data_IF_404056050358
#
_entry.id   IF_404056050358
#
_cell.length_a   1.000
_cell.length_b   1.000
_cell.length_c   1.000
_cell.angle_alpha   90.00
_cell.angle_beta   90.00
_cell.angle_gamma   90.00
#
_symmetry.space_group_name_H-M   'P 1'
#
loop_
_entity.id
_entity.type
_entity.pdbx_description
1 polymer ?
#
# COMPACT_ATOMS: atom_id res chain seq x y z
N UNK A 1 22.05 4.82 -26.18
CA UNK A 1 21.44 4.75 -24.79
C UNK A 1 21.01 3.73 -24.17
N UNK A 2 22.05 3.03 -23.40
CA UNK A 2 22.07 1.81 -22.49
C UNK A 2 20.68 1.44 -22.16
N UNK A 3 20.09 0.53 -22.75
CA UNK A 3 18.96 -0.61 -22.30
C UNK A 3 18.60 -0.42 -21.15
N UNK A 4 17.57 0.28 -20.47
CA UNK A 4 17.45 -0.01 -19.15
C UNK A 4 17.13 -1.93 -18.90
N UNK A 5 17.99 -2.51 -19.53
CA UNK A 5 17.34 -4.05 -18.76
C UNK A 5 16.77 -4.13 -17.68
N UNK A 6 15.43 -4.78 -17.86
CA UNK A 6 14.34 -4.61 -16.99
C UNK A 6 15.00 -5.57 -15.96
N UNK A 7 15.28 -5.61 -14.52
CA UNK A 7 15.52 -6.14 -13.57
C UNK A 7 14.89 -7.23 -13.69
N UNK A 8 15.11 -8.21 -13.45
CA UNK A 8 15.02 -10.10 -13.02
C UNK A 8 14.17 -9.55 -11.97
N UNK A 9 12.71 -9.98 -11.99
CA UNK A 9 11.75 -10.19 -11.43
C UNK A 9 12.13 -11.27 -10.34
N UNK A 10 11.84 -10.47 -9.10
CA UNK A 10 12.25 -11.59 -7.79
C UNK A 10 11.34 -12.09 -7.83
N UNK A 11 11.70 -13.46 -7.61
CA UNK A 11 10.29 -14.88 -7.10
C UNK A 11 10.95 -15.08 -5.87
N UNK A 12 9.73 -15.16 -5.43
CA UNK A 12 9.23 -15.50 -3.52
C UNK A 12 9.61 -17.28 -3.61
N UNK A 13 10.40 -17.66 -2.61
CA UNK A 13 10.71 -19.05 -2.60
C UNK A 13 9.24 -19.53 -2.11
N UNK A 14 9.12 -21.01 -2.57
CA UNK A 14 7.60 -21.68 -1.85
C UNK A 14 7.99 -22.22 -0.35
N UNK A 15 6.60 -21.08 -0.24
CA UNK A 15 6.45 -21.60 1.47
C UNK A 15 7.05 -20.36 2.47
N UNK A 16 7.84 -19.49 1.96
CA UNK A 16 8.09 -18.45 2.54
C UNK A 16 6.54 -17.54 3.06
N UNK A 17 6.81 -17.60 4.68
CA UNK A 17 5.58 -17.35 5.32
C UNK A 17 6.04 -16.38 6.52
N UNK A 18 5.51 -15.12 6.35
CA UNK A 18 6.47 -13.95 7.02
C UNK A 18 5.07 -13.72 8.83
N UNK A 19 5.58 -13.40 9.53
CA UNK A 19 4.39 -13.56 10.88
C UNK A 19 3.72 -12.18 11.13
N UNK A 20 2.72 -12.28 11.48
CA UNK A 20 1.47 -11.10 11.65
C UNK A 20 2.59 -10.40 13.41
N UNK A 21 3.05 -11.23 14.14
CA UNK A 21 3.24 -10.70 15.31
C UNK A 21 4.81 -9.55 15.67
N UNK A 22 5.66 -9.71 14.77
CA UNK A 22 6.91 -9.03 14.18
C UNK A 22 6.77 -7.93 13.57
N UNK A 23 6.92 -6.88 13.49
CA UNK A 23 6.98 -5.85 12.73
C UNK A 23 7.55 -5.71 11.25
N UNK A 24 8.99 -6.18 11.58
CA UNK A 24 9.23 -6.71 10.38
C UNK A 24 8.62 -7.08 9.26
N UNK A 25 8.70 -8.46 9.59
CA UNK A 25 7.97 -9.56 9.06
C UNK A 25 6.34 -8.89 8.44
N UNK A 26 5.61 -8.10 9.31
CA UNK A 26 4.64 -7.87 8.64
C UNK A 26 4.89 -6.98 7.77
N UNK A 27 6.04 -5.94 8.06
CA UNK A 27 6.15 -5.21 7.10
C UNK A 27 6.49 -5.91 5.29
N UNK A 28 7.18 -7.03 5.63
CA UNK A 28 7.48 -7.64 4.52
C UNK A 28 6.57 -8.76 3.92
N UNK A 29 5.34 -8.52 4.82
CA UNK A 29 4.04 -9.60 4.05
C UNK A 29 3.51 -8.60 3.36
N UNK A 30 3.21 -7.34 3.48
CA UNK A 30 2.90 -6.85 2.87
C UNK A 30 3.17 -6.30 1.64
N UNK A 31 4.70 -5.68 1.35
CA UNK A 31 5.20 -5.39 0.58
C UNK A 31 5.54 -6.91 -0.41
N UNK A 32 5.52 -7.84 -0.21
CA UNK A 32 5.53 -9.27 -1.10
C UNK A 32 4.25 -9.42 -1.88
N UNK A 33 3.47 -8.81 -0.72
CA UNK A 33 2.15 -9.00 -1.47
C UNK A 33 1.81 -8.08 -2.76
N UNK A 34 2.41 -7.02 -3.06
CA UNK A 34 2.28 -6.07 -3.58
C UNK A 34 3.22 -6.18 -5.18
N UNK A 35 3.39 -6.56 -6.50
CA UNK A 35 3.89 -7.26 -7.51
C UNK A 35 4.69 -5.67 -7.71
N UNK A 36 4.53 -4.08 -7.75
CA UNK A 36 4.96 -2.86 -7.43
C UNK A 36 5.81 -3.02 -6.90
N UNK A 37 5.75 -2.95 -5.00
CA UNK A 37 6.55 -2.73 -3.87
C UNK A 37 7.61 -4.22 -4.30
N UNK A 38 7.44 -5.06 -5.02
CA UNK A 38 8.33 -6.38 -4.88
C UNK A 38 9.43 -5.73 -5.77
N UNK A 39 8.78 -5.04 -6.72
CA UNK A 39 9.70 -4.99 -8.34
C UNK A 39 10.26 -3.79 -7.55
N UNK A 40 10.35 -3.12 -6.85
CA UNK A 40 11.18 -1.92 -5.92
C UNK A 40 12.07 -2.10 -5.11
N UNK A 41 12.64 -3.75 -4.89
CA UNK A 41 13.33 -4.08 -3.90
C UNK A 41 14.60 -4.44 -4.20
N UNK A 42 15.62 -4.25 -4.13
CA UNK A 42 17.02 -4.60 -4.12
C UNK A 42 17.09 -6.46 -4.51
N UNK A 43 16.95 -7.00 -5.87
CA UNK A 43 17.08 -7.97 -6.16
C UNK A 43 18.56 -8.25 -5.95
N UNK A 44 19.41 -7.87 -6.31
CA UNK A 44 21.54 -8.17 -5.51
C UNK A 44 20.93 -8.81 -4.14
N UNK A 45 20.48 -8.15 -3.11
CA UNK A 45 20.45 -8.49 -1.76
C UNK A 45 19.47 -9.47 -1.61
N UNK A 46 18.57 -9.90 -1.89
CA UNK A 46 17.11 -10.69 -1.80
C UNK A 46 17.18 -11.54 -2.42
N UNK A 47 18.09 -11.69 -3.55
CA UNK A 47 18.21 -12.72 -4.60
C UNK A 47 18.67 -14.15 -3.59
N UNK A 48 19.90 -13.53 -2.91
CA UNK A 48 20.92 -14.58 -2.47
C UNK A 48 20.47 -15.41 -1.31
N UNK A 49 19.97 -14.27 -0.61
CA UNK A 49 18.81 -14.92 0.94
C UNK A 49 17.71 -15.93 0.81
N UNK A 50 16.89 -15.49 -0.88
CA UNK A 50 15.79 -16.49 -1.04
C UNK A 50 16.22 -17.61 -1.02
N UNK A 51 17.72 -17.97 -2.07
CA UNK A 51 18.48 -19.42 -2.60
C UNK A 51 19.28 -19.88 -0.91
N UNK A 52 19.20 -19.13 0.11
CA UNK A 52 19.22 -19.90 1.20
C UNK A 52 18.29 -20.27 1.92
N UNK A 53 17.50 -19.58 2.21
CA UNK A 53 15.99 -19.85 2.79
C UNK A 53 15.77 -21.24 1.86
N UNK A 54 15.30 -21.39 0.49
CA UNK A 54 15.42 -22.57 0.00
C UNK A 54 16.26 -24.02 0.25
N UNK A 55 17.70 -23.59 0.51
CA UNK A 55 18.55 -24.22 0.83
C UNK A 55 18.46 -24.73 1.99
N UNK A 56 18.02 -23.94 2.99
CA UNK A 56 17.95 -24.38 4.08
C UNK A 56 16.24 -25.47 4.70
N UNK A 57 15.24 -24.59 3.89
CA UNK A 57 14.44 -25.50 3.60
C UNK A 57 14.41 -27.12 3.42
N UNK A 58 15.20 -27.10 1.92
CA UNK A 58 15.59 -28.47 1.57
C UNK A 58 16.53 -29.31 2.68
N UNK A 59 17.42 -28.79 2.65
CA UNK A 59 18.08 -29.30 4.19
C UNK A 59 17.65 -29.76 5.30
N UNK A 60 17.06 -29.10 6.05
CA UNK A 60 15.98 -29.14 6.78
C UNK A 60 15.14 -30.88 6.44
N UNK A 61 14.11 -30.17 5.39
CA UNK A 61 13.69 -31.68 4.98
C UNK A 61 14.38 -33.39 4.61
N UNK A 62 15.83 -32.64 3.95
CA UNK A 62 16.70 -34.13 3.97
C UNK A 62 16.78 -34.56 5.56
N UNK A 63 17.13 -34.14 6.29
CA UNK A 63 17.30 -34.40 8.05
C UNK A 63 16.21 -34.99 8.21
N UNK A 64 14.99 -34.49 7.93
CA UNK A 64 14.35 -34.95 8.49
C UNK A 64 14.01 -36.13 7.74
N UNK A 65 13.75 -36.75 6.60
CA UNK A 65 13.88 -37.79 6.19
C UNK A 65 15.20 -39.17 6.29
N UNK A 66 15.83 -38.50 7.11
CA UNK A 66 17.31 -39.76 7.68
C UNK A 66 16.98 -40.36 8.26
N UNK A 67 16.28 -41.85 7.58
CA UNK A 67 16.36 -42.85 8.70
C UNK A 67 17.53 -43.35 9.39
N UNK A 68 17.25 -43.21 10.90
CA UNK A 68 18.23 -44.03 11.48
C UNK A 68 17.76 -45.30 11.39
N UNK A 69 19.02 -45.95 11.02
CA UNK A 69 18.88 -47.96 10.61
C UNK A 69 18.56 -47.78 12.81
N UNK A 70 17.35 -47.96 13.11
CA UNK A 70 17.04 -48.84 14.23
C UNK A 70 17.37 -50.30 13.15
N UNK A 71 18.00 -50.96 13.79
CA UNK A 71 18.31 -52.25 13.99
C UNK A 71 17.52 -52.54 15.04
N UNK A 72 16.63 -53.73 15.23
CA UNK A 72 15.68 -53.77 16.29
C UNK A 72 16.51 -54.75 16.91
N UNK A 73 17.46 -54.20 17.68
CA UNK A 73 18.67 -54.86 18.37
C UNK A 73 18.13 -55.78 19.64
N UNK A 74 17.03 -55.46 19.39
CA UNK A 74 16.34 -56.54 20.39
C UNK A 74 15.33 -57.73 20.07
N UNK A 75 14.92 -57.03 19.03
CA UNK A 75 14.67 -58.49 17.59
C UNK A 75 15.62 -59.56 17.07
N UNK A 76 16.64 -58.92 17.63
CA UNK A 76 18.10 -59.85 16.44
C UNK A 76 18.25 -60.50 17.99
N UNK A 77 18.25 -59.33 19.02
CA UNK A 77 18.59 -60.37 20.67
C UNK A 77 17.91 -61.76 21.01
N UNK A 78 16.91 -61.11 21.15
CA UNK A 78 15.73 -62.22 20.95
C UNK A 78 15.67 -63.43 19.97
N UNK A 79 15.80 -62.78 19.22
CA UNK A 79 15.92 -64.14 17.54
C UNK A 79 17.05 -65.03 17.97
N UNK A 80 18.40 -64.43 18.49
CA UNK A 80 19.69 -65.34 18.88
C UNK A 80 19.74 -66.12 20.20
N UNK A 81 18.83 -65.31 21.04
CA UNK A 81 18.82 -66.38 22.27
C UNK A 81 17.65 -67.63 21.82
N UNK A 82 16.87 -67.43 21.18
CA UNK A 82 15.61 -68.59 20.67
C UNK A 82 16.58 -69.64 20.00
N UNK A 83 17.67 -69.34 19.49
CA UNK A 83 18.45 -69.92 18.65
C UNK A 83 19.46 -70.23 19.49
N UNK A 84 19.54 -69.94 20.79
CA UNK A 84 20.82 -70.67 21.73
C UNK A 84 22.00 -69.94 21.83
N UNK A 85 22.25 -69.26 20.77
CA UNK A 85 23.22 -68.00 20.88
C UNK A 85 24.21 -67.53 21.87
N UNK A 86 25.25 -67.22 22.83
CA UNK A 86 25.83 -67.01 23.65
C UNK A 86 25.75 -65.48 22.88
N UNK A 87 25.55 -64.27 23.59
CA UNK A 87 25.52 -63.23 23.62
C UNK A 87 26.84 -62.64 24.68
N UNK A 88 27.50 -61.85 23.86
CA UNK A 88 28.67 -60.92 24.69
C UNK A 88 27.74 -59.65 24.78
N UNK A 89 27.35 -59.21 26.23
CA UNK A 89 26.97 -58.19 26.87
C UNK A 89 27.54 -56.49 26.22
N UNK A 90 29.17 -56.92 26.57
CA UNK A 90 30.24 -55.95 26.32
C UNK A 90 29.83 -55.04 24.77
N UNK A 91 29.69 -56.62 23.75
CA UNK A 91 29.41 -56.06 22.16
C UNK A 91 28.52 -55.64 21.78
N UNK A 92 27.31 -56.16 22.86
CA UNK A 92 25.71 -55.63 22.97
C UNK A 92 25.70 -53.91 23.03
N UNK A 93 25.85 -53.83 24.41
CA UNK A 93 25.88 -52.63 24.78
C UNK A 93 27.10 -51.38 24.37
N UNK A 94 28.09 -51.70 23.71
CA UNK A 94 28.79 -50.87 22.23
C UNK A 94 27.76 -50.52 21.25
N UNK A 95 27.08 -51.96 20.72
CA UNK A 95 26.67 -51.44 19.74
C UNK A 95 25.01 -50.56 20.02
N UNK A 96 24.41 -50.64 20.84
CA UNK A 96 23.33 -50.16 21.82
C UNK A 96 23.69 -48.35 21.95
N UNK A 97 25.04 -48.39 22.38
CA UNK A 97 25.33 -47.02 22.39
C UNK A 97 25.48 -46.42 21.14
N UNK A 98 26.09 -46.91 19.81
CA UNK A 98 26.67 -46.43 18.85
C UNK A 98 25.38 -45.60 18.14
N UNK A 99 24.00 -46.91 18.15
CA UNK A 99 22.91 -46.65 17.92
C UNK A 99 21.84 -45.25 18.08
N UNK A 100 22.53 -45.34 19.63
CA UNK A 100 21.86 -44.07 20.48
C UNK A 100 22.81 -42.84 20.08
N UNK A 101 24.22 -42.84 20.08
CA UNK A 101 24.74 -41.57 19.41
C UNK A 101 24.15 -41.22 17.77
N UNK A 102 23.85 -42.38 17.25
CA UNK A 102 23.38 -41.84 15.90
C UNK A 102 21.90 -41.51 15.88
N UNK A 103 21.32 -41.58 16.92
CA UNK A 103 20.03 -40.87 16.74
C UNK A 103 20.16 -39.66 17.30
N UNK A 104 20.90 -40.00 18.47
CA UNK A 104 21.31 -38.11 19.30
C UNK A 104 22.04 -37.16 18.23
N UNK A 105 23.14 -37.61 17.20
CA UNK A 105 23.34 -36.46 16.42
C UNK A 105 22.40 -36.43 15.46
N UNK A 106 21.47 -36.84 14.76
CA UNK A 106 20.67 -36.77 13.87
C UNK A 106 19.19 -36.07 14.62
N UNK A 107 18.87 -35.81 15.78
CA UNK A 107 17.50 -35.44 16.50
C UNK A 107 18.83 -33.63 16.59
N UNK A 108 20.28 -33.48 17.16
CA UNK A 108 20.90 -32.19 17.18
C UNK A 108 20.80 -31.55 15.56
N UNK A 109 21.12 -32.59 14.45
CA UNK A 109 21.30 -31.78 13.06
C UNK A 109 20.11 -31.41 12.50
N UNK A 110 18.75 -31.71 13.20
CA UNK A 110 17.60 -32.05 12.58
C UNK A 110 17.11 -30.64 13.32
N UNK A 111 16.96 -30.83 14.95
CA UNK A 111 17.04 -29.09 15.54
C UNK A 111 18.21 -27.80 15.65
N UNK A 112 19.36 -28.24 14.63
CA UNK A 112 19.93 -27.07 14.43
C UNK A 112 19.68 -26.77 12.84
N UNK A 113 18.85 -27.92 12.14
CA UNK A 113 18.36 -27.20 10.72
C UNK A 113 17.07 -26.58 10.70
N UNK A 114 16.47 -27.39 11.76
CA UNK A 114 14.87 -26.22 11.99
C UNK A 114 14.81 -24.98 12.08
N UNK A 115 16.20 -24.58 12.75
CA UNK A 115 16.22 -22.81 12.92
C UNK A 115 16.50 -22.24 11.64
N UNK A 116 17.12 -22.71 11.04
CA UNK A 116 18.21 -21.88 9.64
C UNK A 116 16.53 -21.51 8.46
N UNK A 117 15.66 -21.93 8.51
CA UNK A 117 14.51 -20.93 7.62
C UNK A 117 13.76 -20.06 8.17
N UNK A 118 13.73 -19.94 9.08
CA UNK A 118 13.29 -19.09 10.34
C UNK A 118 14.47 -17.70 10.37
N UNK A 119 15.58 -17.67 10.67
CA UNK A 119 16.46 -16.99 10.72
C UNK A 119 16.56 -16.21 9.31
N UNK A 120 16.78 -17.07 7.99
CA UNK A 120 16.63 -16.53 6.75
C UNK A 120 14.99 -15.87 6.69
N UNK A 121 14.04 -15.99 7.55
CA UNK A 121 13.33 -15.07 7.10
C UNK A 121 13.09 -14.06 7.74
N UNK A 122 13.69 -14.16 8.86
CA UNK A 122 13.90 -12.98 9.90
C UNK A 122 14.67 -11.89 9.15
N UNK A 123 15.67 -12.62 8.29
CA UNK A 123 16.74 -11.24 7.27
C UNK A 123 16.41 -11.26 6.30
N UNK A 124 15.74 -11.90 5.82
CA UNK A 124 14.95 -11.06 4.31
C UNK A 124 13.79 -9.86 4.92
N UNK A 125 13.36 -10.46 6.33
CA UNK A 125 12.17 -9.41 6.94
C UNK A 125 13.00 -8.27 7.03
N UNK A 126 14.32 -8.09 7.63
CA UNK A 126 15.25 -7.19 8.00
C UNK A 126 15.51 -5.93 6.39
N UNK A 127 16.20 -7.16 5.81
CA UNK A 127 15.97 -5.95 4.52
C UNK A 127 15.21 -5.23 4.17
N UNK A 128 13.90 -6.09 3.18
CA UNK A 128 12.86 -5.17 3.22
C UNK A 128 12.31 -3.84 3.86
N UNK A 129 12.49 -4.08 5.63
CA UNK A 129 12.11 -2.92 6.51
C UNK A 129 13.00 -1.66 5.99
N UNK A 130 14.41 -1.92 6.01
CA UNK A 130 15.28 -1.53 5.58
C UNK A 130 15.29 -0.72 4.91
N UNK A 131 14.58 -1.32 3.80
CA UNK A 131 14.48 -0.77 2.26
C UNK A 131 12.99 0.32 2.03
N UNK A 132 11.98 0.50 3.08
CA UNK A 132 10.61 0.90 3.03
C UNK A 132 11.03 2.69 2.85
N UNK A 133 12.11 3.36 3.07
CA UNK A 133 12.07 4.82 2.64
C UNK A 133 12.36 4.65 0.99
N UNK A 134 12.81 3.58 0.49
CA UNK A 134 13.07 3.70 -1.20
C UNK A 134 11.74 3.03 -1.78
N UNK A 135 11.03 1.99 -1.23
CA UNK A 135 9.38 1.72 -1.45
C UNK A 135 9.11 3.20 -1.68
N UNK A 136 8.68 4.37 -0.75
CA UNK A 136 8.34 5.74 -0.80
C UNK A 136 9.10 6.30 -2.18
N UNK A 137 9.87 6.27 -2.62
CA UNK A 137 10.93 7.31 -3.59
C UNK A 137 10.24 6.55 -5.01
N UNK A 138 9.96 5.10 -4.60
CA UNK A 138 9.91 4.33 -6.24
C UNK A 138 8.57 4.76 -6.46
N UNK A 139 7.41 4.97 -5.40
CA UNK A 139 5.73 5.11 -5.88
C UNK A 139 5.70 6.57 -6.16
N UNK A 140 6.33 7.38 -5.60
CA UNK A 140 6.38 9.09 -6.41
C UNK A 140 6.83 8.59 -7.66
N UNK A 141 7.84 8.31 -7.59
CA UNK A 141 8.53 8.62 -9.42
C UNK A 141 7.31 7.62 -9.96
N UNK A 142 6.87 6.94 -9.58
CA UNK A 142 5.12 6.07 -10.41
C UNK A 142 4.28 6.74 -10.71
N UNK A 143 4.24 7.62 -9.94
CA UNK A 143 2.77 8.37 -9.36
C UNK A 143 3.49 10.08 -10.42
N UNK A 144 4.52 10.38 -10.20
CA UNK A 144 4.60 11.68 -11.49
C UNK A 144 4.84 10.73 -12.55
N UNK A 145 5.39 9.86 -13.18
CA UNK A 145 4.89 9.59 -14.88
C UNK A 145 3.88 9.56 -14.87
N UNK A 146 2.61 8.57 -14.07
CA UNK A 146 1.23 8.46 -14.16
C UNK A 146 0.47 9.78 -14.79
N UNK A 147 0.88 10.81 -13.84
CA UNK A 147 0.49 11.83 -14.03
C UNK A 147 0.82 12.35 -15.26
N UNK A 148 1.86 12.60 -15.49
CA UNK A 148 2.66 13.21 -16.64
C UNK A 148 1.62 12.52 -17.99
N UNK A 149 1.62 10.85 -17.72
CA UNK A 149 0.81 10.69 -18.74
C UNK A 149 -0.52 11.00 -18.83
N UNK A 150 -1.40 11.19 -17.58
CA UNK A 150 -2.75 11.56 -17.55
C UNK A 150 -3.14 12.41 -18.06
N UNK A 151 -1.64 14.15 -18.03
CA UNK A 151 -1.98 15.06 -17.71
C UNK A 151 -2.23 14.97 -19.70
N UNK A 152 -1.33 14.44 -20.27
CA UNK A 152 -1.63 14.45 -22.16
C UNK A 152 -2.99 14.33 -22.50
N UNK A 153 -3.51 12.96 -21.80
CA UNK A 153 -4.86 12.37 -21.84
C UNK A 153 -6.04 13.43 -21.88
N UNK A 154 -6.10 13.89 -20.36
CA UNK A 154 -6.67 15.26 -20.14
C UNK A 154 -6.34 16.30 -20.70
N UNK A 155 -5.78 16.85 -21.55
CA UNK A 155 -5.22 17.95 -22.64
C UNK A 155 -6.47 17.68 -23.76
N UNK A 156 -6.36 16.59 -24.19
CA UNK A 156 -7.05 16.21 -25.64
C UNK A 156 -8.06 16.22 -24.51
N UNK A 157 -8.99 15.87 -24.16
CA UNK A 157 -10.22 15.61 -23.04
C UNK A 157 -10.82 17.04 -23.11
N UNK A 158 -10.08 18.28 -22.57
CA UNK A 158 -10.62 19.04 -22.75
C UNK A 158 -11.56 19.47 -21.70
N UNK A 159 -12.33 20.01 -21.52
CA UNK A 159 -14.16 20.69 -20.92
C UNK A 159 -14.74 18.73 -20.19
N UNK A 160 -14.58 17.81 -20.83
CA UNK A 160 -14.86 16.93 -21.13
C UNK A 160 -14.93 16.41 -19.62
N UNK A 161 -15.81 15.84 -18.78
CA UNK A 161 -15.94 15.55 -17.76
C UNK A 161 -16.27 14.20 -17.25
N UNK A 162 -17.26 13.62 -18.10
CA UNK A 162 -18.31 12.12 -17.84
C UNK A 162 -18.08 11.18 -19.06
N UNK A 163 -18.76 10.18 -19.33
CA UNK A 163 -18.87 9.55 -20.52
C UNK A 163 -19.43 9.92 -21.46
N UNK A 164 -20.50 10.48 -21.24
CA UNK A 164 -21.40 10.74 -22.32
C UNK A 164 -21.04 12.35 -22.88
N UNK A 165 -20.45 13.11 -22.42
CA UNK A 165 -20.10 14.35 -22.79
C UNK A 165 -18.60 13.64 -23.43
N UNK A 166 -18.06 12.75 -23.00
CA UNK A 166 -16.30 11.88 -23.90
C UNK A 166 -17.45 11.58 -25.40
N UNK A 167 -18.72 10.81 -25.28
CA UNK A 167 -19.35 10.17 -26.35
C UNK A 167 -20.09 11.53 -27.57
N UNK A 168 -20.42 12.26 -26.77
CA UNK A 168 -20.85 13.77 -27.15
C UNK A 168 -20.04 14.47 -28.07
N UNK A 169 -18.66 14.51 -27.53
CA UNK A 169 -17.53 15.09 -28.22
C UNK A 169 -16.83 14.47 -29.19
N UNK A 170 -17.31 12.91 -29.19
CA UNK A 170 -16.25 12.31 -29.96
C UNK A 170 -14.90 11.87 -29.68
N UNK A 171 -14.78 11.55 -27.97
CA UNK A 171 -13.79 11.80 -27.43
C UNK A 171 -13.51 10.29 -26.82
N UNK A 172 -13.80 8.96 -27.13
CA UNK A 172 -14.10 7.92 -26.30
C UNK A 172 -12.84 7.20 -25.89
N UNK A 173 -12.39 7.21 -26.92
CA UNK A 173 -10.96 6.63 -26.72
C UNK A 173 -9.66 7.14 -25.53
N UNK A 174 -9.96 9.01 -25.61
CA UNK A 174 -9.18 9.24 -24.62
C UNK A 174 -9.64 9.12 -23.23
N UNK A 175 -11.03 9.42 -23.33
CA UNK A 175 -11.90 8.94 -21.90
C UNK A 175 -11.56 7.70 -21.62
N UNK A 176 -11.33 6.51 -22.08
CA UNK A 176 -10.85 4.64 -22.13
C UNK A 176 -9.90 5.27 -21.71
N UNK A 177 -8.68 5.66 -21.98
CA UNK A 177 -7.66 5.88 -21.69
C UNK A 177 -7.25 6.41 -20.34
N UNK A 178 -8.20 7.62 -19.87
CA UNK A 178 -8.24 8.17 -18.98
C UNK A 178 -8.95 7.24 -17.63
N UNK A 179 -9.52 6.12 -17.80
CA UNK A 179 -10.32 5.44 -16.98
C UNK A 179 -9.33 4.39 -17.05
N UNK A 180 -8.13 3.84 -17.76
CA UNK A 180 -7.16 2.81 -17.06
C UNK A 180 -6.17 3.84 -16.50
N UNK A 181 -5.89 5.09 -16.49
CA UNK A 181 -4.82 5.45 -15.56
C UNK A 181 -5.56 5.71 -14.72
N UNK A 182 -6.73 5.55 -14.30
CA UNK A 182 -7.41 6.47 -12.99
C UNK A 182 -7.33 4.48 -12.22
N UNK A 183 -7.41 3.68 -13.14
CA UNK A 183 -7.02 1.98 -12.34
C UNK A 183 -6.00 2.04 -11.67
N UNK A 184 -4.83 2.40 -12.70
CA UNK A 184 -3.35 2.25 -12.11
C UNK A 184 -3.43 3.46 -11.15
N UNK A 185 -3.50 4.70 -10.97
CA UNK A 185 -3.75 5.59 -10.04
C UNK A 185 -4.46 4.99 -8.39
N UNK A 186 -5.60 4.77 -8.83
CA UNK A 186 -6.13 3.47 -7.72
C UNK A 186 -5.25 2.71 -7.20
N UNK A 187 -4.81 1.65 -7.47
CA UNK A 187 -3.64 0.45 -7.54
C UNK A 187 -2.28 0.93 -6.89
N UNK A 188 -2.00 2.32 -7.24
CA UNK A 188 -1.03 2.88 -7.00
C UNK A 188 -0.67 3.61 -5.76
N UNK A 189 -2.23 4.14 -5.19
CA UNK A 189 -2.89 5.05 -3.76
C UNK A 189 -2.50 3.77 -2.55
N UNK A 190 -3.58 2.19 -3.58
CA UNK A 190 -3.76 1.21 -2.59
C UNK A 190 -2.64 0.38 -1.73
N UNK A 191 -1.19 0.27 -2.72
CA UNK A 191 -0.20 0.18 -2.48
C UNK A 191 0.50 1.06 -1.24
N UNK A 192 0.82 2.50 -1.79
CA UNK A 192 0.70 3.69 -0.45
C UNK A 192 -0.24 3.54 0.58
N UNK A 193 -0.91 3.36 0.93
CA UNK A 193 -1.79 3.60 2.12
C UNK A 193 -1.33 1.78 2.57
N UNK A 194 -1.06 0.79 2.17
CA UNK A 194 -0.58 -0.12 2.36
C UNK A 194 0.65 -0.45 3.38
N UNK A 195 1.64 1.04 2.78
CA UNK A 195 2.86 1.50 3.57
C UNK A 195 2.56 1.94 4.87
N UNK A 196 1.72 3.23 4.97
CA UNK A 196 1.03 4.40 5.63
C UNK A 196 0.33 3.42 7.13
N UNK A 197 -0.35 2.03 6.45
CA UNK A 197 -1.04 1.65 7.46
C UNK A 197 -0.06 0.89 8.65
N UNK A 198 1.38 0.26 7.82
CA UNK A 198 2.45 -0.63 8.70
C UNK A 198 3.42 0.40 9.40
N UNK A 199 3.46 1.31 9.16
CA UNK A 199 3.92 2.60 10.27
C UNK A 199 3.04 2.92 11.08
N UNK A 200 1.52 3.46 10.55
CA UNK A 200 0.86 3.55 11.85
C UNK A 200 0.60 2.90 13.18
N UNK A 201 0.72 3.52 13.77
CA UNK A 201 0.53 2.91 15.33
C UNK A 201 -0.97 2.96 15.39
N UNK A 202 -1.17 3.65 15.41
CA UNK A 202 -3.03 4.16 15.51
C UNK A 202 -4.11 3.96 14.50
N UNK A 203 -5.03 4.68 14.47
CA UNK A 203 -5.96 4.79 13.07
C UNK A 203 -6.02 6.15 12.50
N UNK A 204 -5.21 6.64 12.18
CA UNK A 204 -4.56 7.78 11.94
C UNK A 204 -5.08 7.97 10.37
N UNK A 205 -4.68 6.58 9.53
CA UNK A 205 -4.98 6.23 8.21
C UNK A 205 -5.43 5.20 8.31
N UNK A 206 -7.06 5.28 9.19
CA UNK A 206 -8.12 4.43 8.38
C UNK A 206 -8.77 4.58 7.16
N UNK A 207 -9.73 3.96 6.50
CA UNK A 207 -10.27 3.98 5.80
C UNK A 207 -11.16 5.43 6.06
N UNK A 208 -11.16 6.83 5.35
CA UNK A 208 -11.78 7.80 5.36
C UNK A 208 -11.31 8.62 6.62
N UNK A 209 -10.07 8.58 6.83
CA UNK A 209 -9.47 9.40 7.76
C UNK A 209 -8.72 10.60 6.90
N UNK A 210 -8.98 11.98 7.71
CA UNK A 210 -8.28 12.87 7.11
C UNK A 210 -6.82 12.48 6.86
N UNK A 211 -5.93 12.05 7.71
CA UNK A 211 -4.47 12.47 7.87
C UNK A 211 -4.55 11.04 5.95
N UNK A 212 -5.11 10.76 5.27
CA UNK A 212 -4.58 9.95 4.48
C UNK A 212 -4.91 10.90 3.11
N UNK A 213 -5.45 11.99 2.85
CA UNK A 213 -5.95 13.03 2.34
C UNK A 213 -4.54 13.96 1.88
N UNK A 214 -3.70 14.38 3.52
CA UNK A 214 -2.45 14.93 3.49
C UNK A 214 -1.59 13.65 3.03
N UNK A 215 -1.64 12.79 3.13
CA UNK A 215 -0.72 11.85 2.55
C UNK A 215 -0.64 12.01 1.10
N UNK A 216 -1.75 12.26 0.39
CA UNK A 216 -1.86 12.05 -1.01
C UNK A 216 -1.95 13.37 -1.73
N UNK A 217 -1.70 14.53 -0.79
CA UNK A 217 -1.74 16.25 -1.43
C UNK A 217 -1.00 16.99 -0.76
N UNK A 218 -0.02 17.59 -0.93
CA UNK A 218 0.57 19.22 -0.29
C UNK A 218 -0.37 20.46 -0.08
N UNK A 219 -1.28 20.41 -0.91
CA UNK A 219 -1.84 21.74 -1.14
C UNK A 219 -3.41 21.05 -0.50
N UNK A 220 -3.53 20.47 -0.27
CA UNK A 220 -5.13 20.23 -0.40
C UNK A 220 -5.93 21.29 0.78
N UNK A 221 -5.62 22.29 1.63
CA UNK A 221 -6.35 22.90 2.46
C UNK A 221 -6.62 24.11 1.88
N UNK A 222 -5.84 24.41 0.67
CA UNK A 222 -5.80 25.77 -0.33
C UNK A 222 -7.01 24.70 -1.27
N UNK A 223 -7.23 23.64 -1.84
CA UNK A 223 -8.44 23.34 -2.52
C UNK A 223 -9.90 22.96 -2.17
N UNK A 224 -9.35 22.54 -0.47
CA UNK A 224 -10.54 21.92 0.28
C UNK A 224 -10.68 22.47 1.73
N UNK A 225 -10.63 24.18 1.35
CA UNK A 225 -10.15 24.91 3.04
C UNK A 225 -11.00 23.95 4.42
N UNK A 226 -10.34 23.56 5.39
CA UNK A 226 -10.93 22.73 6.04
C UNK A 226 -11.01 21.56 6.54
N UNK A 227 -10.61 20.83 5.38
CA UNK A 227 -10.18 19.63 5.47
C UNK A 227 -10.02 18.82 6.89
N UNK A 228 -9.37 19.05 7.30
CA UNK A 228 -8.27 18.71 8.36
C UNK A 228 -9.57 18.65 9.67
N UNK A 229 -10.47 19.32 9.73
CA UNK A 229 -11.76 19.62 10.58
C UNK A 229 -12.79 18.78 10.08
N UNK A 230 -12.93 18.11 8.80
CA UNK A 230 -14.13 18.01 8.02
C UNK A 230 -14.34 16.48 8.88
N UNK A 231 -13.26 15.69 8.94
CA UNK A 231 -12.93 14.44 9.53
C UNK A 231 -13.37 14.30 11.12
N UNK A 232 -13.25 15.53 11.78
CA UNK A 232 -13.50 15.62 13.65
C UNK A 232 -15.36 15.57 13.41
N UNK A 233 -16.29 16.02 12.96
CA UNK A 233 -17.63 15.85 13.25
C UNK A 233 -18.71 16.24 11.46
N UNK A 234 -19.07 14.94 11.45
CA UNK A 234 -20.06 15.73 10.38
C UNK A 234 -20.63 16.72 10.76
N UNK A 235 -20.34 17.78 9.82
CA UNK A 235 -21.45 19.05 9.66
C UNK A 235 -22.71 18.15 9.02
N UNK A 236 -23.59 17.74 9.52
CA UNK A 236 -25.16 17.34 9.21
C UNK A 236 -25.79 18.65 8.29
N UNK A 237 -26.75 18.41 7.41
CA UNK A 237 -27.20 19.94 6.93
C UNK A 237 -28.43 19.97 8.06
N UNK A 238 -29.57 20.96 8.04
CA UNK A 238 -30.88 20.72 8.34
C UNK A 238 -31.60 19.06 8.44
N UNK A 239 -31.10 18.09 7.34
CA UNK A 239 -31.78 17.28 7.15
C UNK A 239 -31.13 15.96 7.33
N UNK A 240 -30.08 15.89 8.30
CA UNK A 240 -29.31 15.18 8.77
C UNK A 240 -28.47 14.51 7.72
N UNK A 241 -27.63 15.34 6.58
CA UNK A 241 -26.65 14.70 5.59
C UNK A 241 -25.75 15.47 5.48
N UNK A 242 -24.37 14.73 5.64
CA UNK A 242 -23.34 15.64 5.48
C UNK A 242 -23.26 16.57 4.49
N UNK A 243 -22.80 17.70 5.24
CA UNK A 243 -22.44 18.86 4.28
C UNK A 243 -21.57 18.55 3.80
N UNK A 244 -20.69 17.88 2.52
CA UNK A 244 -19.65 17.73 1.74
C UNK A 244 -19.52 19.16 1.15
N UNK A 245 -18.62 19.90 1.43
CA UNK A 245 -18.42 21.19 0.63
C UNK A 245 -17.34 21.12 -0.41
N UNK A 246 -16.64 19.34 -0.42
CA UNK A 246 -15.95 19.15 -0.98
C UNK A 246 -16.21 18.90 -2.82
N UNK A 247 -15.38 19.97 -3.25
CA UNK A 247 -15.60 19.84 -4.87
C UNK A 247 -15.40 18.56 -5.91
N UNK A 248 -15.14 17.65 -5.37
CA UNK A 248 -14.32 16.44 -5.74
C UNK A 248 -14.18 15.30 -4.31
N UNK A 249 -14.47 14.32 -4.49
CA UNK A 249 -14.61 12.96 -3.07
C UNK A 249 -13.09 12.75 -3.32
N UNK A 250 -12.60 13.60 -2.34
CA UNK A 250 -10.88 13.76 -2.19
C UNK A 250 -10.34 12.28 -1.73
N UNK A 251 -11.20 11.15 -1.16
CA UNK A 251 -10.72 10.42 -0.19
C UNK A 251 -11.00 8.86 -1.35
N UNK A 252 -11.99 9.02 -2.52
CA UNK A 252 -12.26 8.24 -3.32
C UNK A 252 -11.27 8.42 -4.40
N UNK A 253 -9.85 7.18 -4.34
CA UNK A 253 -9.18 6.82 -4.88
C UNK A 253 -9.61 6.02 -6.27
N UNK A 254 -10.81 5.74 -6.47
CA UNK A 254 -11.23 4.69 -7.22
C UNK A 254 -12.14 5.44 -8.09
N UNK A 255 -12.19 6.60 -7.83
CA UNK A 255 -13.05 6.87 -8.67
C UNK A 255 -12.30 7.81 -9.65
N UNK A 256 -13.38 7.73 -10.81
CA UNK A 256 -12.59 8.52 -12.27
C UNK A 256 -12.53 10.23 -11.80
N UNK A 257 -13.83 10.44 -11.32
CA UNK A 257 -14.14 12.09 -11.18
C UNK A 257 -12.78 12.65 -9.60
N UNK A 258 -12.49 11.71 -9.07
CA UNK A 258 -11.47 11.96 -7.87
C UNK A 258 -9.99 12.13 -9.27
N UNK A 259 -9.33 11.09 -9.76
CA UNK A 259 -8.29 11.28 -10.73
C UNK A 259 -8.49 12.36 -11.51
N UNK A 260 -9.64 12.77 -12.24
CA UNK A 260 -9.57 13.45 -13.00
C UNK A 260 -9.52 15.39 -12.53
N UNK A 261 -9.80 15.17 -10.79
CA UNK A 261 -9.55 16.29 -10.02
C UNK A 261 -8.09 16.24 -10.03
N UNK A 262 -7.87 15.67 -9.48
CA UNK A 262 -5.71 15.36 -9.42
C UNK A 262 -5.05 16.04 -10.59
N UNK A 263 -5.43 15.05 -11.47
CA UNK A 263 -5.00 15.74 -13.19
C UNK A 263 -4.95 17.37 -13.29
N UNK A 264 -6.52 17.92 -13.19
CA UNK A 264 -6.81 18.95 -13.69
C UNK A 264 -6.05 20.35 -12.45
N UNK A 265 -6.07 19.73 -11.49
CA UNK A 265 -5.98 20.56 -10.02
C UNK A 265 -4.91 20.36 -9.39
N UNK A 266 -3.68 19.31 -10.83
CA UNK A 266 -2.03 19.08 -10.44
C UNK A 266 -1.35 20.08 -9.45
N UNK A 267 -1.18 21.28 -10.03
CA UNK A 267 -0.51 22.12 -9.43
C UNK A 267 -1.05 22.69 -8.17
N UNK A 268 -2.20 22.86 -7.89
CA UNK A 268 -2.89 23.29 -6.58
C UNK A 268 -2.75 22.01 -5.80
N UNK A 269 -3.28 20.99 -5.76
CA UNK A 269 -3.20 20.19 -5.00
C UNK A 269 -1.73 19.16 -4.44
N UNK A 270 -0.85 19.55 -5.32
CA UNK A 270 0.70 18.97 -5.25
C UNK A 270 0.33 17.60 -5.01
N UNK A 271 0.27 16.35 -5.67
CA UNK A 271 0.03 15.52 -5.26
C UNK A 271 1.67 14.81 -5.09
N UNK A 272 1.38 13.89 -4.07
CA UNK A 272 2.68 12.97 -3.45
C UNK A 272 2.54 11.96 -3.12
N UNK A 273 3.78 11.40 -2.56
CA UNK A 273 4.15 9.96 -1.80
C UNK A 273 4.66 10.28 -0.72
N UNK A 274 4.26 10.19 0.27
CA UNK A 274 4.82 10.49 1.87
C UNK A 274 4.57 9.55 3.22
N UNK A 275 5.87 9.25 3.86
CA UNK A 275 5.47 8.84 5.21
C UNK A 275 4.55 9.21 5.81
N UNK A 276 4.37 8.42 7.14
CA UNK A 276 3.03 8.78 8.19
C UNK A 276 3.67 9.40 8.85
N UNK A 277 4.83 10.24 9.04
CA UNK A 277 5.44 11.51 10.11
C UNK A 277 4.83 13.04 9.12
N UNK A 278 5.66 12.94 8.42
CA UNK A 278 5.42 13.92 7.32
C UNK A 278 4.15 14.27 7.14
N UNK A 279 2.71 13.15 6.18
CA UNK A 279 1.39 13.51 6.63
C UNK A 279 1.02 14.00 7.90
N UNK A 280 1.69 13.84 9.07
CA UNK A 280 0.75 13.85 10.42
C UNK A 280 0.97 15.38 10.48
N UNK A 281 2.97 15.69 10.17
CA UNK A 281 2.71 16.98 10.32
C UNK A 281 1.97 18.31 9.15
N UNK A 282 1.74 17.95 8.43
CA UNK A 282 1.49 18.62 7.43
C UNK A 282 -0.33 18.37 7.63
N UNK A 283 -0.88 17.38 8.65
CA UNK A 283 -2.33 17.87 8.82
C UNK A 283 -1.84 18.63 9.76
N UNK A 284 -1.12 18.90 11.31
CA UNK A 284 -1.13 19.60 11.78
C UNK A 284 -0.48 20.90 12.00
N UNK A 285 -0.24 21.17 10.99
CA UNK A 285 0.00 22.59 10.29
C UNK A 285 -1.38 22.95 9.92
N UNK A 286 -1.58 22.57 8.89
CA UNK A 286 -2.86 22.80 8.02
C UNK A 286 -4.37 22.92 9.70
N UNK A 287 -4.13 21.92 10.56
CA UNK A 287 -5.13 22.46 11.59
C UNK A 287 -4.83 23.60 12.68
N UNK A 288 -2.99 23.60 12.38
CA UNK A 288 -3.08 25.19 13.30
C UNK A 288 -3.33 26.11 12.90
N UNK A 289 -3.50 26.45 11.04
CA UNK A 289 -3.56 27.32 10.38
C UNK A 289 -5.00 27.73 10.46
N UNK A 290 -5.99 26.99 10.76
CA UNK A 290 -7.66 27.10 11.17
C UNK A 290 -7.98 28.03 12.53
N UNK A 291 -6.91 27.32 13.64
CA UNK A 291 -6.99 28.11 14.68
C UNK A 291 -6.62 29.46 14.62
N UNK A 292 -5.49 29.43 13.98
CA UNK A 292 -4.69 30.75 14.00
C UNK A 292 -5.88 31.86 13.35
N UNK A 293 -6.41 31.27 12.27
CA UNK A 293 -7.24 31.91 11.36
C UNK A 293 -8.70 32.15 12.78
N UNK A 294 -8.73 31.54 13.13
CA UNK A 294 -10.14 31.76 14.03
C UNK A 294 -9.80 32.92 15.19
N UNK A 295 -8.76 32.79 15.32
CA UNK A 295 -8.12 33.70 16.85
C UNK A 295 -7.72 34.56 16.33
N UNK A 296 -7.07 35.03 15.13
CA UNK A 296 -6.66 36.17 14.41
C UNK A 296 -7.91 37.04 13.55
N UNK A 297 -8.54 35.93 13.54
CA UNK A 297 -9.95 36.31 12.56
C UNK A 297 -11.33 36.54 13.05
N UNK A 298 -10.83 37.53 14.47
CA UNK A 298 -12.19 38.39 14.92
C UNK A 298 -12.12 39.70 13.69
N UNK A 299 -12.07 39.00 12.25
CA UNK A 299 -12.50 40.04 11.51
C UNK A 299 -14.17 40.22 11.29
N UNK A 300 -14.54 40.73 11.36
CA UNK A 300 -16.34 41.10 11.74
C UNK A 300 -17.14 40.12 11.01
N UNK A 301 -18.11 39.32 11.36
CA UNK A 301 -19.32 38.65 10.73
C UNK A 301 -19.61 40.14 9.42
N UNK A 302 -19.41 39.16 8.04
CA UNK A 302 -19.98 40.31 6.70
C UNK A 302 -21.21 40.66 7.27
N UNK A 303 -20.69 42.43 7.24
CA UNK A 303 -21.94 42.96 7.48
C UNK A 303 -23.21 42.70 6.41
N UNK A 304 -24.44 42.81 7.17
CA UNK A 304 -25.22 42.80 6.22
C UNK A 304 -26.01 43.18 4.72
N UNK A 305 -24.55 43.81 4.90
CA UNK A 305 -24.35 44.57 3.23
C UNK A 305 -23.51 43.58 2.55
N UNK A 306 -22.56 43.08 2.99
CA UNK A 306 -21.60 41.79 2.10
C UNK A 306 -22.87 40.58 2.20
N UNK A 307 -23.45 40.40 2.86
CA UNK A 307 -24.28 39.19 2.65
C UNK A 307 -25.23 39.40 1.59
N UNK A 308 -25.73 41.10 1.31
CA UNK A 308 -26.21 41.07 0.52
C UNK A 308 -25.96 41.44 -0.87
N UNK A 309 -24.80 41.77 -1.16
CA UNK A 309 -24.02 42.31 -2.01
C UNK A 309 -24.00 40.57 -2.48
N UNK A 310 -23.42 39.80 -2.10
CA UNK A 310 -23.27 37.78 -2.88
C UNK A 310 -24.20 37.47 -2.73
N UNK A 311 -25.19 37.74 -2.02
CA UNK A 311 -27.19 37.39 -2.64
C UNK A 311 -27.36 38.04 -3.94
N UNK A 312 -27.09 38.89 -4.35
CA UNK A 312 -27.39 39.84 -5.53
C UNK A 312 -26.65 39.32 -6.73
N UNK A 313 -25.38 39.30 -6.45
CA UNK A 313 -24.44 38.40 -7.21
C UNK A 313 -24.67 36.94 -8.00
N UNK A 314 -25.18 36.76 -6.77
CA UNK A 314 -25.56 34.82 -7.08
C UNK A 314 -26.68 35.03 -7.96
N UNK A 315 -28.01 36.03 -7.25
CA UNK A 315 -29.05 35.77 -8.64
C UNK A 315 -29.28 36.46 -9.69
N UNK A 316 -28.14 37.42 -9.86
CA UNK A 316 -27.51 38.04 -11.19
C UNK A 316 -27.00 36.87 -12.35
N UNK A 317 -26.18 35.57 -11.39
CA UNK A 317 -25.80 34.73 -11.76
C UNK A 317 -26.59 33.61 -12.63
N UNK A 318 -27.61 33.42 -11.34
CA UNK A 318 -29.21 32.70 -12.01
C UNK A 318 -30.00 33.03 -13.06
N UNK A 319 -30.13 34.29 -13.25
CA UNK A 319 -30.89 35.03 -14.30
C UNK A 319 -30.19 34.72 -15.44
N UNK A 320 -28.74 35.11 -15.52
CA UNK A 320 -27.40 35.04 -16.64
C UNK A 320 -27.59 33.60 -17.21
N UNK A 321 -28.11 32.88 -16.29
CA UNK A 321 -28.01 31.36 -16.56
C UNK A 321 -29.52 30.45 -17.41
N UNK A 322 -30.07 31.22 -16.85
CA UNK A 322 -31.39 30.91 -17.02
C UNK A 322 -32.32 32.08 -18.69
N UNK A 323 -31.82 33.08 -19.19
CA UNK A 323 -31.41 33.83 -20.24
C UNK A 323 -30.47 32.99 -21.38
N UNK A 324 -29.72 32.41 -20.79
CA UNK A 324 -28.72 31.47 -21.86
C UNK A 324 -29.42 30.04 -22.48
N UNK A 325 -30.22 29.57 -20.95
CA UNK A 325 -31.05 28.23 -21.41
C UNK A 325 -32.46 28.71 -22.34
N UNK A 326 -32.50 29.97 -22.62
CA UNK A 326 -33.64 30.20 -23.37
C UNK A 326 -33.39 30.42 -24.44
N UNK A 327 -32.20 31.19 -24.68
CA UNK A 327 -31.48 31.47 -25.67
C UNK A 327 -31.45 29.88 -26.52
N UNK A 328 -31.01 29.02 -26.03
CA UNK A 328 -30.74 28.23 -26.80
C UNK A 328 -31.41 27.28 -26.94
N UNK A 329 -32.96 26.74 -26.31
CA UNK A 329 -34.23 26.68 -26.86
C UNK A 329 -34.54 27.44 -27.62
N UNK A 330 -34.32 28.90 -27.90
CA UNK A 330 -35.39 29.39 -29.22
C UNK A 330 -34.35 29.19 -30.69
N UNK A 331 -33.04 28.42 -30.19
CA UNK A 331 -32.38 28.10 -31.16
C UNK A 331 -31.82 29.49 -32.18
N UNK A 332 -31.64 30.20 -31.43
CA UNK A 332 -30.64 31.99 -31.28
C UNK A 332 -29.61 31.85 -31.19
N UNK A 333 -28.85 30.65 -31.17
CA UNK A 333 -27.34 30.62 -31.12
C UNK A 333 -26.91 30.58 -32.77
N UNK A 334 -25.58 31.72 -32.93
CA UNK A 334 -24.99 31.92 -34.49
C UNK A 334 -24.05 30.34 -33.68
#
# INVERSE_FOLDING_TARGET
MPTKTAPSALTLPQGLRFSSRDAHQRTAAAVVNSPRLLAALPAAELAPLFTAYEGATKARAAAQALRVESTDVLAEVDAQLRQGAEIDPAALVARLGEAQAAAARRDQTVALLESLPRRYTDEIAGVIADHVPALYDALSADLAELLDEAEAVVSELGTVSDADGAISAGKVAEWTKLRELAARYADLRADHVRLLRLEDTGPNFANGAPSLGFAFFGGLDDVVPGFAKAGQTPTADLMGRPVTSEPFPVLDVTSVAHFLAVVRLREELAPHVIGTDEASDLRAEAAGRIVDRNLHGVSRAPSERDAYTLRRVRMAAADQIAEARESIALGLTD
#
